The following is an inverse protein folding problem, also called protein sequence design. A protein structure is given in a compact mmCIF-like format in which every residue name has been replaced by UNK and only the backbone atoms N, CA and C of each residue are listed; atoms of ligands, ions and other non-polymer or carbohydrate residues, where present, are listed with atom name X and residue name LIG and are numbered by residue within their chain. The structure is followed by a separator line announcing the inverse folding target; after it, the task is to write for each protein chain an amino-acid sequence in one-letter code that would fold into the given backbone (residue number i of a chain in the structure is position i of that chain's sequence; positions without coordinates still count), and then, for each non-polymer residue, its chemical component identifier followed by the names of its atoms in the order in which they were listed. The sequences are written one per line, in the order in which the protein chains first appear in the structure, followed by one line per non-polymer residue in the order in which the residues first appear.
data_IF_504841583216
#
_entry.id   IF_504841583216
#
_cell.length_a   1.000
_cell.length_b   1.000
_cell.length_c   1.000
_cell.angle_alpha   90.00
_cell.angle_beta   90.00
_cell.angle_gamma   90.00
#
_symmetry.space_group_name_H-M   'P 1'
#
loop_
_entity.id
_entity.type
_entity.pdbx_description
1 polymer ?
#
# COMPACT_ATOMS: atom_id res chain seq x y z
N UNK A 1 2.45 -5.71 -14.06
CA UNK A 1 1.98 -6.91 -14.21
C UNK A 1 2.91 -7.95 -14.35
N UNK A 2 2.40 -9.01 -14.49
CA UNK A 2 4.02 -9.98 -13.65
C UNK A 2 4.70 -10.79 -14.83
N UNK A 3 4.89 -9.63 -15.95
CA UNK A 3 6.12 -9.46 -16.76
C UNK A 3 7.10 -8.66 -15.95
N UNK A 4 6.11 -7.39 -15.73
CA UNK A 4 6.74 -6.31 -15.20
C UNK A 4 7.59 -6.75 -13.60
N UNK A 5 6.98 -7.43 -12.62
CA UNK A 5 7.09 -8.22 -11.44
C UNK A 5 8.73 -8.98 -12.04
N UNK A 6 8.53 -9.57 -13.01
CA UNK A 6 9.92 -10.78 -13.09
C UNK A 6 10.77 -9.67 -14.05
N UNK A 7 10.52 -8.99 -14.58
CA UNK A 7 11.83 -7.89 -14.96
C UNK A 7 12.66 -7.15 -13.77
N UNK A 8 11.56 -6.70 -12.62
CA UNK A 8 11.96 -6.01 -11.50
C UNK A 8 12.66 -6.39 -10.35
N UNK A 9 12.53 -7.84 -10.31
CA UNK A 9 12.97 -8.99 -9.01
C UNK A 9 14.09 -9.64 -9.69
N UNK A 10 14.59 -10.00 -10.95
CA UNK A 10 15.98 -9.75 -11.26
C UNK A 10 16.76 -9.16 -11.14
N UNK A 11 16.50 -7.05 -11.68
CA UNK A 11 17.22 -6.37 -11.08
C UNK A 11 17.55 -6.44 -9.70
N UNK A 12 16.72 -6.34 -8.77
CA UNK A 12 16.99 -6.71 -7.63
C UNK A 12 18.06 -7.96 -7.28
N UNK A 13 18.23 -8.75 -8.53
CA UNK A 13 19.18 -9.66 -7.64
C UNK A 13 18.08 -10.77 -7.05
N UNK A 14 16.41 -10.87 -6.95
CA UNK A 14 15.90 -12.12 -6.87
C UNK A 14 15.21 -12.93 -7.93
N UNK A 15 14.99 -14.22 -7.72
CA UNK A 15 14.94 -15.03 -8.50
C UNK A 15 13.62 -15.79 -8.33
N UNK A 16 12.73 -16.04 -9.20
CA UNK A 16 11.07 -16.64 -9.27
C UNK A 16 11.62 -17.84 -9.50
N UNK A 17 11.47 -18.86 -8.40
CA UNK A 17 11.35 -20.12 -7.92
C UNK A 17 10.30 -21.11 -9.05
N UNK A 18 8.86 -20.81 -8.91
CA UNK A 18 8.33 -21.30 -9.19
C UNK A 18 7.08 -19.92 -10.13
N UNK A 19 6.23 -20.58 -10.95
CA UNK A 19 5.28 -20.21 -11.76
C UNK A 19 3.88 -20.97 -11.52
N UNK A 20 2.87 -20.71 -11.30
CA UNK A 20 1.52 -21.55 -11.37
C UNK A 20 0.48 -20.57 -12.67
N UNK A 21 -0.24 -20.72 -12.94
CA UNK A 21 -1.44 -20.17 -13.81
C UNK A 21 -2.38 -20.93 -13.71
N UNK A 22 -3.82 -20.38 -13.57
CA UNK A 22 -5.25 -21.11 -13.79
C UNK A 22 -5.89 -20.45 -14.55
N UNK A 23 -7.09 -20.88 -14.98
CA UNK A 23 -7.99 -20.56 -15.45
C UNK A 23 -9.20 -20.23 -14.90
N UNK A 24 -9.76 -21.61 -14.11
CA UNK A 24 -11.02 -22.08 -13.41
C UNK A 24 -10.94 -22.40 -12.18
N UNK A 25 -10.08 -23.82 -11.95
CA UNK A 25 -9.41 -24.61 -10.94
C UNK A 25 -8.05 -24.51 -10.54
N UNK A 26 -8.11 -23.68 -9.40
CA UNK A 26 -6.92 -23.61 -8.70
C UNK A 26 -6.15 -24.57 -8.07
N UNK A 27 -6.74 -25.97 -8.03
CA UNK A 27 -6.90 -27.17 -6.84
C UNK A 27 -5.55 -27.57 -7.30
N UNK A 28 -4.93 -27.65 -8.67
CA UNK A 28 -3.96 -28.62 -8.98
C UNK A 28 -2.66 -27.51 -9.05
N UNK A 29 -2.69 -25.84 -9.21
CA UNK A 29 -1.78 -25.38 -8.89
C UNK A 29 -1.48 -24.68 -6.79
N UNK A 30 -2.25 -25.11 -6.60
CA UNK A 30 -2.05 -24.93 -4.86
C UNK A 30 -1.38 -26.37 -4.55
N UNK A 31 -1.71 -27.34 -4.95
CA UNK A 31 -0.84 -28.84 -4.58
C UNK A 31 0.55 -28.51 -5.35
N UNK A 32 0.36 -27.93 -6.13
CA UNK A 32 2.14 -27.81 -6.81
C UNK A 32 2.47 -27.16 -5.94
N UNK A 33 2.38 -25.96 -5.62
CA UNK A 33 2.99 -24.80 -4.91
C UNK A 33 3.81 -25.46 -3.43
N UNK A 34 2.31 -26.87 -3.06
CA UNK A 34 3.07 -27.15 -1.59
C UNK A 34 4.00 -28.20 -1.88
N UNK A 35 4.01 -28.86 -2.92
CA UNK A 35 4.94 -29.56 -3.91
C UNK A 35 6.57 -29.08 -3.17
N UNK A 36 6.19 -28.41 -4.18
CA UNK A 36 7.70 -27.20 -4.36
C UNK A 36 7.88 -26.50 -2.73
N UNK A 37 7.48 -26.38 -1.80
CA UNK A 37 7.81 -25.77 -0.70
C UNK A 37 7.78 -24.84 -0.91
N UNK A 38 7.01 -24.22 -1.53
CA UNK A 38 6.92 -22.35 -1.23
C UNK A 38 6.76 -21.95 0.00
N UNK A 39 7.04 -20.59 -0.11
CA UNK A 39 7.14 -20.27 1.05
C UNK A 39 6.54 -18.85 1.33
N UNK A 40 6.82 -17.82 -0.04
CA UNK A 40 6.23 -16.98 -0.27
C UNK A 40 5.75 -16.47 -1.24
N UNK A 41 4.40 -16.19 -1.73
CA UNK A 41 3.27 -16.47 -2.36
C UNK A 41 2.79 -15.42 -3.35
N UNK A 42 2.30 -14.20 -4.03
CA UNK A 42 2.07 -13.58 -4.59
C UNK A 42 1.11 -13.90 -5.08
N UNK A 43 -0.12 -13.63 -5.00
CA UNK A 43 -1.44 -13.99 -6.04
C UNK A 43 -2.57 -12.92 -6.32
N UNK A 44 -2.28 -13.17 -7.89
CA UNK A 44 -2.79 -12.25 -8.81
C UNK A 44 -3.42 -12.54 -9.32
N UNK A 45 -5.18 -12.88 -8.56
CA UNK A 45 -6.38 -12.89 -9.04
C UNK A 45 -7.58 -11.79 -9.11
N UNK A 46 -8.92 -11.92 -9.47
CA UNK A 46 -9.63 -11.09 -8.83
C UNK A 46 -10.32 -11.96 -7.28
N UNK A 47 -11.37 -11.49 -6.86
CA UNK A 47 -12.22 -11.63 -5.55
C UNK A 47 -12.77 -12.75 -5.47
N UNK A 48 -13.32 -13.21 -6.57
CA UNK A 48 -14.07 -14.32 -6.65
C UNK A 48 -13.13 -15.45 -6.98
N UNK A 49 -11.83 -15.23 -7.23
CA UNK A 49 -10.63 -16.39 -7.76
C UNK A 49 -9.95 -16.63 -6.39
N UNK A 50 -9.97 -15.41 -5.65
CA UNK A 50 -9.16 -15.89 -4.26
C UNK A 50 -9.92 -16.30 -3.54
N UNK A 51 -11.44 -16.38 -3.35
CA UNK A 51 -12.08 -17.69 -2.25
C UNK A 51 -11.61 -18.62 -2.87
N UNK A 52 -11.90 -19.22 -4.06
CA UNK A 52 -11.60 -20.55 -4.74
C UNK A 52 -10.41 -21.00 -4.23
N UNK A 53 -9.21 -20.11 -4.31
CA UNK A 53 -7.64 -20.62 -3.67
C UNK A 53 -7.49 -20.23 -2.51
N UNK A 54 -8.22 -19.58 -1.52
CA UNK A 54 -8.09 -19.74 -0.30
C UNK A 54 -9.00 -20.96 0.37
N UNK A 55 -9.83 -21.39 -0.54
CA UNK A 55 -10.42 -22.78 -0.08
C UNK A 55 -9.67 -23.96 -0.17
N UNK A 56 -8.77 -23.84 -1.26
CA UNK A 56 -7.45 -25.32 -1.56
C UNK A 56 -6.80 -24.77 -1.07
N UNK A 57 -6.31 -23.77 -0.21
CA UNK A 57 -4.82 -23.19 0.47
C UNK A 57 -5.58 -23.95 1.97
N UNK A 58 -6.59 -23.76 2.33
CA UNK A 58 -6.81 -24.49 3.84
C UNK A 58 -6.87 -25.88 3.86
N UNK A 59 -7.61 -26.63 2.63
CA UNK A 59 -7.45 -28.09 2.73
C UNK A 59 -6.32 -28.71 2.56
N UNK A 60 -5.14 -27.89 1.60
CA UNK A 60 -3.87 -28.06 1.60
C UNK A 60 -2.78 -27.62 2.53
N UNK A 61 -3.34 -26.66 3.54
CA UNK A 61 -2.75 -26.31 4.95
C UNK A 61 -1.42 -25.77 4.57
N UNK A 62 -1.36 -24.91 3.76
CA UNK A 62 -0.65 -24.21 2.94
C UNK A 62 -0.61 -22.42 3.23
N UNK A 63 -0.53 -22.81 4.96
CA UNK A 63 -1.17 -21.48 5.59
C UNK A 63 -0.35 -21.10 6.97
N UNK A 64 -0.23 -20.31 7.61
CA UNK A 64 0.45 -20.22 8.91
C UNK A 64 1.70 -19.91 8.97
N UNK A 65 2.29 -19.92 10.33
CA UNK A 65 3.65 -19.27 10.60
C UNK A 65 4.77 -19.25 9.33
N UNK A 66 4.67 -20.64 8.49
CA UNK A 66 5.88 -20.74 7.61
C UNK A 66 5.06 -20.21 6.09
N UNK A 67 4.27 -19.60 5.96
CA UNK A 67 3.81 -19.26 5.00
C UNK A 67 3.75 -17.53 4.70
N UNK A 68 4.03 -17.09 4.02
CA UNK A 68 3.42 -15.47 3.58
C UNK A 68 2.80 -15.36 2.11
N UNK A 69 1.30 -14.56 2.04
CA UNK A 69 1.07 -14.43 1.45
C UNK A 69 0.71 -12.83 1.15
N UNK A 70 1.63 -12.69 -0.45
CA UNK A 70 0.88 -11.09 -0.73
C UNK A 70 -0.34 -11.08 -1.49
N UNK A 71 -1.19 -10.17 -1.42
CA UNK A 71 -2.15 -9.67 -2.21
C UNK A 71 -2.47 -8.46 -2.89
N UNK A 72 -3.55 -8.22 -3.57
CA UNK A 72 -3.99 -7.19 -4.50
C UNK A 72 -5.15 -6.27 -3.05
N UNK A 73 -4.21 -5.03 -2.62
CA UNK A 73 -5.21 -4.51 -1.51
C UNK A 73 -6.85 -3.59 -1.80
N UNK A 74 -7.05 -3.90 -3.08
CA UNK A 74 -8.71 -3.57 -3.90
C UNK A 74 -9.68 -4.43 -3.68
N UNK A 75 -9.53 -5.44 -2.51
CA UNK A 75 -11.02 -6.10 -2.36
C UNK A 75 -11.86 -5.45 -0.85
N UNK A 76 -13.23 -6.05 -1.23
CA UNK A 76 -13.94 -5.60 0.15
C UNK A 76 -13.25 -5.97 1.35
N UNK A 77 -13.48 -5.48 2.52
CA UNK A 77 -12.56 -5.50 3.72
C UNK A 77 -12.86 -7.38 4.43
N UNK A 78 -14.13 -7.47 3.79
CA UNK A 78 -14.91 -8.48 4.34
C UNK A 78 -15.00 -9.66 2.97
N UNK A 79 -14.04 -9.63 2.09
CA UNK A 79 -14.53 -10.39 0.70
C UNK A 79 -14.44 -12.23 1.15
N UNK A 80 -13.79 -12.36 2.19
CA UNK A 80 -13.85 -14.15 2.26
C UNK A 80 -14.92 -14.60 3.80
N UNK A 81 -15.90 -13.62 3.66
CA UNK A 81 -16.68 -13.54 5.24
C UNK A 81 -18.28 -14.32 3.86
N UNK A 82 -18.10 -13.48 2.55
CA UNK A 82 -18.96 -13.88 1.76
C UNK A 82 -19.27 -15.00 0.85
N UNK A 83 -20.67 -15.23 1.65
CA UNK A 83 -21.10 -16.77 1.09
C UNK A 83 -21.00 -16.65 -0.30
N UNK A 84 -19.91 -17.98 -1.05
CA UNK A 84 -20.07 -18.35 -2.19
C UNK A 84 -20.52 -19.48 -2.75
N UNK A 85 -21.51 -20.59 -3.39
CA UNK A 85 -21.55 -21.40 -3.99
C UNK A 85 -20.77 -22.24 -4.14
N UNK A 86 -19.71 -21.76 -5.24
CA UNK A 86 -18.33 -22.17 -5.55
C UNK A 86 -17.17 -22.86 -4.76
N UNK A 87 -17.69 -22.63 -3.62
CA UNK A 87 -16.52 -23.08 -2.16
C UNK A 87 -17.37 -24.11 -1.58
N UNK A 88 -16.79 -25.16 -1.05
CA UNK A 88 -17.14 -25.82 0.03
C UNK A 88 -16.40 -25.42 1.48
N UNK A 89 -15.99 -24.35 1.28
CA UNK A 89 -15.08 -23.72 2.92
C UNK A 89 -16.35 -23.21 3.75
N UNK A 90 -16.12 -22.94 4.89
CA UNK A 90 -16.37 -22.74 5.77
C UNK A 90 -16.14 -21.35 6.27
N UNK A 91 -16.82 -19.85 6.69
CA UNK A 91 -16.12 -18.43 6.98
C UNK A 91 -15.10 -18.59 7.98
N UNK A 92 -15.36 -19.33 8.65
CA UNK A 92 -14.29 -19.53 9.92
C UNK A 92 -12.92 -20.64 9.06
N UNK A 93 -12.96 -21.42 8.39
CA UNK A 93 -11.73 -22.04 7.84
C UNK A 93 -11.59 -20.73 6.84
N UNK A 94 -11.92 -20.36 6.40
CA UNK A 94 -11.74 -19.23 5.19
C UNK A 94 -11.09 -17.99 6.32
N UNK A 95 -11.21 -17.54 7.14
CA UNK A 95 -10.51 -16.40 8.19
C UNK A 95 -9.66 -17.26 8.44
N UNK A 96 -9.00 -18.38 9.02
CA UNK A 96 -7.91 -19.35 9.13
C UNK A 96 -6.82 -19.12 8.37
N UNK A 97 -7.20 -19.59 7.09
CA UNK A 97 -6.79 -19.70 5.60
C UNK A 97 -5.74 -18.10 5.38
N UNK A 98 -6.80 -16.95 5.26
CA UNK A 98 -6.34 -15.20 5.24
C UNK A 98 -5.35 -15.38 5.81
N UNK A 99 -5.16 -15.36 6.95
CA UNK A 99 -5.06 -14.75 8.60
C UNK A 99 -3.48 -14.13 8.39
N UNK A 100 -3.18 -13.20 8.36
CA UNK A 100 -1.64 -12.47 8.05
C UNK A 100 -1.41 -12.26 6.70
N UNK A 101 -2.24 -12.41 6.18
CA UNK A 101 -1.64 -12.11 4.33
C UNK A 101 -1.65 -10.51 4.56
N UNK A 102 -0.21 -10.41 3.62
CA UNK A 102 0.02 -9.07 3.22
C UNK A 102 -0.86 -8.63 2.08
N UNK A 103 -1.55 -7.10 1.39
CA UNK A 103 -1.76 -6.40 0.67
C UNK A 103 -0.92 -5.32 0.45
N UNK A 104 -1.02 -5.08 -1.22
CA UNK A 104 -0.31 -3.71 -1.08
C UNK A 104 -1.45 -3.04 -1.79
N UNK A 105 -1.69 -1.66 -1.92
CA UNK A 105 -2.17 -1.33 -3.01
C UNK A 105 -2.09 0.45 -3.10
N UNK A 106 -2.35 0.96 -4.07
CA UNK A 106 -2.36 2.35 -4.45
C UNK A 106 -3.46 3.53 -3.27
N UNK A 107 -2.18 4.55 -2.75
CA UNK A 107 -2.98 5.07 -1.58
C UNK A 107 -4.05 5.85 -2.46
N UNK A 108 -5.18 6.04 -2.29
CA UNK A 108 -6.19 6.76 -2.81
C UNK A 108 -6.74 7.79 -2.53
N UNK A 109 -6.26 8.02 -1.03
CA UNK A 109 -7.02 9.23 -0.20
C UNK A 109 -5.69 10.09 0.78
N UNK A 110 -5.19 11.22 0.29
CA UNK A 110 -3.97 11.78 0.84
C UNK A 110 -4.95 11.71 2.49
N UNK A 111 -3.49 11.15 2.96
CA UNK A 111 -3.55 10.50 4.54
C UNK A 111 -3.31 12.26 5.48
N UNK A 112 -2.71 12.94 4.93
CA UNK A 112 -2.48 14.03 5.63
C UNK A 112 -3.41 15.07 5.37
N UNK A 113 -3.89 16.05 6.53
CA UNK A 113 -4.67 16.66 6.52
C UNK A 113 -4.46 18.11 5.92
N UNK A 114 -3.99 18.20 4.64
CA UNK A 114 -3.43 19.42 4.27
C UNK A 114 -5.16 19.70 2.86
N UNK A 115 -5.19 20.96 2.53
CA UNK A 115 -6.14 21.75 1.66
C UNK A 115 -4.93 21.43 0.17
N UNK A 116 -5.54 20.63 -0.94
CA UNK A 116 -5.45 20.84 -2.05
C UNK A 116 -5.74 21.74 -2.88
N UNK A 117 -5.70 21.93 -4.26
CA UNK A 117 -5.47 22.78 -4.74
C UNK A 117 -7.30 23.39 -5.12
N UNK A 118 -8.00 22.53 -5.18
CA UNK A 118 -9.34 22.60 -4.78
C UNK A 118 -9.91 23.23 -2.95
N UNK A 119 -9.21 23.62 -2.42
CA UNK A 119 -9.39 24.18 -1.44
C UNK A 119 -9.69 23.63 -0.40
N UNK A 120 -9.93 21.71 -0.63
CA UNK A 120 -10.77 20.95 0.24
C UNK A 120 -9.70 20.30 0.75
N UNK A 121 -10.24 19.81 1.76
CA UNK A 121 -9.17 18.47 2.72
C UNK A 121 -9.49 17.04 2.36
N UNK A 122 -9.20 16.01 2.33
CA UNK A 122 -9.94 14.75 1.81
C UNK A 122 -10.94 14.22 2.78
N UNK A 123 -10.80 14.60 4.33
CA UNK A 123 -11.87 14.59 4.95
C UNK A 123 -13.55 15.39 4.37
N UNK A 124 -13.26 16.75 3.97
CA UNK A 124 -13.95 17.38 3.67
C UNK A 124 -14.49 17.01 2.45
N UNK A 125 -14.03 16.35 1.44
CA UNK A 125 -14.28 16.06 0.24
C UNK A 125 -15.09 14.31 0.18
N UNK A 126 -14.89 13.59 1.50
CA UNK A 126 -15.30 12.45 1.03
C UNK A 126 -16.92 12.45 1.98
N UNK A 127 -16.77 13.78 2.92
CA UNK A 127 -18.50 13.84 3.86
C UNK A 127 -18.77 14.89 2.68
N UNK A 128 -18.67 15.80 1.62
CA UNK A 128 -19.29 16.43 0.39
C UNK A 128 -19.97 14.96 -0.20
N UNK A 129 -18.89 13.92 -0.42
CA UNK A 129 -19.01 12.90 -1.78
C UNK A 129 -20.55 12.38 -1.12
N UNK A 130 -20.32 11.64 0.32
CA UNK A 130 -21.67 10.90 0.85
C UNK A 130 -22.99 11.57 1.04
N UNK A 131 -22.28 13.06 1.70
CA UNK A 131 -24.43 13.91 1.31
C UNK A 131 -24.78 13.86 0.33
N UNK A 132 -23.85 14.03 -1.32
CA UNK A 132 -24.57 13.23 -2.63
C UNK A 132 -24.53 12.42 -2.71
N UNK A 133 -24.11 11.07 -2.42
CA UNK A 133 -24.55 9.68 -2.34
C UNK A 133 -26.09 9.28 -1.79
N UNK A 134 -26.40 9.98 -0.45
CA UNK A 134 -27.14 9.20 0.41
C UNK A 134 -26.96 8.11 0.80
N UNK A 135 -26.21 7.45 0.35
CA UNK A 135 -25.74 5.89 0.74
C UNK A 135 -25.00 5.52 1.46
N UNK A 136 -24.92 4.16 2.27
CA UNK A 136 -23.31 3.89 2.80
C UNK A 136 -22.51 3.89 1.83
N UNK A 137 -21.00 4.44 2.28
CA UNK A 137 -20.21 4.02 1.79
C UNK A 137 -19.86 2.59 1.42
N UNK A 138 -19.90 1.55 2.48
CA UNK A 138 -19.51 0.55 2.24
C UNK A 138 -20.69 -0.30 1.33
N UNK A 139 -21.72 -0.16 0.59
CA UNK A 139 -22.65 -0.42 -0.36
C UNK A 139 -22.51 -0.13 -1.29
N UNK A 140 -21.24 1.48 -1.77
CA UNK A 140 -21.49 2.14 -2.91
C UNK A 140 -19.76 1.56 -3.26
N UNK A 141 -19.85 0.40 -4.42
CA UNK A 141 -18.92 0.14 -5.25
C UNK A 141 -17.89 0.98 -5.76
N UNK A 142 -16.60 1.37 -5.78
CA UNK A 142 -15.96 2.49 -6.44
C UNK A 142 -15.71 3.62 -5.71
N UNK A 143 -16.13 3.53 -4.38
CA UNK A 143 -16.43 4.68 -3.27
C UNK A 143 -14.92 5.02 -2.71
N UNK A 144 -13.95 3.76 -2.71
CA UNK A 144 -12.09 4.47 -2.73
C UNK A 144 -11.81 5.06 -3.66
N UNK A 145 -11.88 5.17 -4.84
CA UNK A 145 -11.25 5.17 -6.23
C UNK A 145 -11.87 6.51 -6.57
N UNK A 146 -12.76 7.06 -5.96
CA UNK A 146 -13.60 8.24 -6.35
C UNK A 146 -12.82 9.79 -5.93
N UNK A 147 -11.55 9.92 -5.19
CA UNK A 147 -10.34 11.14 -5.46
C UNK A 147 -9.71 11.06 -6.45
N UNK A 148 -9.65 9.76 -7.44
CA UNK A 148 -8.26 9.62 -8.55
C UNK A 148 -9.62 10.41 -9.47
N UNK A 149 -11.22 10.21 -9.39
CA UNK A 149 -11.48 10.95 -10.57
C UNK A 149 -12.08 12.50 -10.58
N UNK A 150 -11.63 12.69 -9.55
CA UNK A 150 -11.96 13.88 -8.60
C UNK A 150 -10.13 14.89 -9.74
N UNK A 151 -9.60 13.80 -8.76
CA UNK A 151 -8.22 14.50 -9.79
C UNK A 151 -7.93 14.23 -10.75
N UNK A 152 -8.22 13.98 -11.97
CA UNK A 152 -7.95 13.31 -12.91
C UNK A 152 -8.96 14.31 -13.79
N UNK A 153 -10.16 15.11 -13.36
CA UNK A 153 -10.57 16.24 -13.93
C UNK A 153 -9.78 17.20 -13.65
N UNK A 154 -9.22 17.77 -12.37
CA UNK A 154 -8.59 19.05 -12.34
C UNK A 154 -7.14 18.85 -13.16
N UNK A 155 -6.64 17.72 -13.42
CA UNK A 155 -5.19 17.43 -14.48
C UNK A 155 -5.45 18.33 -15.58
N UNK A 156 -6.97 17.83 -16.10
CA UNK A 156 -7.49 18.25 -17.26
C UNK A 156 -7.33 19.76 -16.91
N UNK A 157 -8.06 19.81 -16.07
CA UNK A 157 -8.45 21.54 -16.59
C UNK A 157 -7.04 22.49 -16.08
N UNK A 158 -6.17 21.89 -15.25
CA UNK A 158 -4.93 22.53 -15.29
C UNK A 158 -4.26 22.47 -16.78
N UNK A 159 -3.81 21.25 -17.15
CA UNK A 159 -3.58 21.10 -18.42
C UNK A 159 -4.06 22.03 -19.53
N UNK A 160 -5.26 21.93 -19.76
CA UNK A 160 -5.63 22.35 -20.89
C UNK A 160 -5.71 24.05 -20.79
N UNK A 161 -5.52 24.82 -19.20
CA UNK A 161 -5.49 26.16 -18.78
C UNK A 161 -4.06 26.66 -19.53
N UNK A 162 -2.75 25.46 -19.40
CA UNK A 162 -1.58 25.94 -19.69
C UNK A 162 -1.24 25.88 -21.45
N UNK A 163 -2.67 24.65 -21.84
CA UNK A 163 -2.24 24.72 -23.28
C UNK A 163 -2.82 25.61 -24.14
N UNK A 164 -4.09 26.57 -23.26
CA UNK A 164 -4.58 27.69 -24.00
C UNK A 164 -3.66 28.67 -24.06
N UNK A 165 -2.58 28.71 -23.19
CA UNK A 165 -1.40 30.25 -22.66
C UNK A 165 -0.33 29.68 -24.10
N UNK A 166 -0.03 28.14 -24.54
CA UNK A 166 1.02 28.07 -25.16
C UNK A 166 0.45 28.17 -26.34
N UNK A 167 -1.13 27.83 -26.86
CA UNK A 167 -1.34 28.00 -28.10
C UNK A 167 -1.89 29.50 -28.59
N UNK A 168 -1.78 29.77 -28.04
CA UNK A 168 -2.12 31.95 -28.00
C UNK A 168 -0.88 32.18 -28.75
N UNK A 169 0.52 31.56 -28.27
CA UNK A 169 2.02 31.77 -28.59
C UNK A 169 1.95 31.22 -30.32
N UNK A 170 1.84 30.53 -30.75
CA UNK A 170 1.10 30.06 -31.89
C UNK A 170 0.30 29.84 -33.06
N UNK A 171 -0.74 31.05 -32.71
CA UNK A 171 -1.65 31.53 -33.38
C UNK A 171 -2.56 30.37 -33.27
N UNK A 172 -2.78 29.75 -32.31
CA UNK A 172 -4.18 28.51 -32.39
C UNK A 172 -5.11 28.77 -31.11
N UNK A 173 -5.88 28.26 -31.31
CA UNK A 173 -6.68 28.36 -29.63
C UNK A 173 -7.11 26.57 -29.67
N UNK A 174 -7.92 26.14 -28.35
CA UNK A 174 -8.21 25.07 -28.46
C UNK A 174 -9.63 24.79 -28.86
N UNK A 175 -10.94 25.58 -29.44
CA UNK A 175 -11.72 25.47 -30.59
C UNK A 175 -11.39 24.71 -31.73
N UNK A 176 -9.60 25.07 -32.02
CA UNK A 176 -9.59 24.72 -33.85
C UNK A 176 -9.17 23.16 -33.98
N UNK A 177 -9.33 22.75 -32.75
CA UNK A 177 -9.38 21.25 -32.67
C UNK A 177 -10.08 20.46 -33.84
N UNK A 178 -8.87 19.62 -34.22
CA UNK A 178 -9.84 18.54 -35.07
C UNK A 178 -9.06 17.27 -34.93
N UNK A 179 -9.45 16.04 -35.40
CA UNK A 179 -8.68 14.92 -35.37
C UNK A 179 -7.37 14.46 -36.20
N UNK A 180 -7.59 15.17 -37.35
CA UNK A 180 -6.26 15.33 -38.27
C UNK A 180 -5.02 16.04 -37.94
N UNK A 181 -5.05 16.63 -36.48
CA UNK A 181 -4.41 17.72 -36.13
C UNK A 181 -3.72 17.56 -35.12
N UNK A 182 -2.10 16.95 -35.37
CA UNK A 182 -1.96 16.21 -33.78
C UNK A 182 -0.87 17.55 -32.95
N UNK A 183 -0.86 18.70 -33.56
CA UNK A 183 -0.32 19.91 -33.03
C UNK A 183 -1.05 20.29 -31.74
N UNK A 184 -2.45 19.96 -31.66
CA UNK A 184 -2.68 20.85 -30.37
C UNK A 184 -2.67 19.58 -29.09
N UNK A 185 -3.19 18.12 -29.71
CA UNK A 185 -3.09 16.73 -28.93
C UNK A 185 -1.22 17.04 -28.28
N UNK A 186 -0.37 17.44 -29.30
CA UNK A 186 1.25 17.07 -28.64
C UNK A 186 1.01 18.41 -27.34
N UNK A 187 0.45 19.93 -27.39
CA UNK A 187 0.70 20.17 -26.50
C UNK A 187 -0.26 19.85 -25.19
N UNK A 188 -1.05 19.66 -25.23
CA UNK A 188 -2.45 18.82 -24.20
C UNK A 188 -1.23 18.05 -23.64
N UNK A 189 -0.30 16.85 -24.66
CA UNK A 189 0.52 15.75 -23.94
C UNK A 189 1.39 16.00 -23.06
N UNK A 190 2.02 17.56 -23.60
CA UNK A 190 3.29 18.23 -22.91
C UNK A 190 2.89 18.77 -21.53
N UNK A 191 1.56 19.60 -21.86
CA UNK A 191 0.91 20.26 -20.63
C UNK A 191 0.68 19.26 -19.46
N UNK A 192 -0.07 17.42 -19.37
CA UNK A 192 -0.31 16.65 -19.00
C UNK A 192 0.81 16.23 -18.30
N UNK A 193 1.85 16.00 -19.36
CA UNK A 193 3.50 15.82 -18.72
C UNK A 193 4.02 16.26 -17.84
N UNK A 194 3.74 17.72 -17.35
CA UNK A 194 4.24 18.76 -16.81
C UNK A 194 3.16 19.14 -15.57
N UNK A 195 2.10 18.52 -15.70
CA UNK A 195 1.39 18.60 -14.38
C UNK A 195 1.82 18.16 -13.51
N UNK A 196 1.83 18.69 -12.65
CA UNK A 196 2.13 18.19 -10.62
C UNK A 196 1.36 19.51 -10.18
N UNK A 197 0.39 18.62 -9.17
CA UNK A 197 -0.16 19.70 -8.25
C UNK A 197 -0.72 18.65 -6.85
N UNK A 198 -1.04 19.45 -5.60
CA UNK A 198 -2.23 18.83 -4.79
C UNK A 198 -3.28 18.27 -5.01
N UNK A 199 -3.82 17.23 -5.34
CA UNK A 199 -5.02 17.02 -4.83
C UNK A 199 -5.75 16.25 -3.64
N UNK A 200 -6.54 15.71 -3.69
CA UNK A 200 -7.71 15.17 -2.68
C UNK A 200 -6.58 13.79 -2.55
N UNK A 201 -6.08 13.27 -3.62
CA UNK A 201 -5.50 11.77 -3.56
C UNK A 201 -4.03 12.09 -3.07
N UNK A 202 -3.65 13.39 -2.99
CA UNK A 202 -2.30 13.75 -3.25
C UNK A 202 -1.23 14.48 -3.69
N UNK A 203 -0.13 14.01 -4.13
CA UNK A 203 0.40 14.91 -4.77
C UNK A 203 0.34 14.07 -5.99
N UNK A 204 -0.13 14.79 -7.04
CA UNK A 204 -0.45 14.02 -8.66
C UNK A 204 0.51 14.52 -9.33
N UNK A 205 1.32 13.49 -9.48
CA UNK A 205 2.38 13.90 -10.96
C UNK A 205 2.48 12.58 -12.44
N UNK A 206 2.71 12.37 -12.96
CA UNK A 206 2.88 11.52 -14.09
C UNK A 206 3.95 11.31 -14.49
N UNK A 207 4.36 9.47 -14.82
CA UNK A 207 5.90 9.67 -15.39
C UNK A 207 5.74 9.24 -17.04
N UNK A 208 6.53 9.28 -17.70
CA UNK A 208 6.88 9.00 -18.82
C UNK A 208 6.14 8.03 -20.33
N UNK A 209 5.30 7.27 -19.20
CA UNK A 209 4.40 6.03 -19.72
C UNK A 209 3.14 6.99 -19.64
N UNK A 210 2.67 7.72 -18.68
CA UNK A 210 1.17 8.56 -18.30
C UNK A 210 0.71 7.92 -17.32
N UNK A 211 1.60 7.06 -15.99
CA UNK A 211 1.39 6.38 -14.87
C UNK A 211 1.12 7.35 -13.69
N UNK A 212 0.34 7.13 -13.14
CA UNK A 212 0.35 8.30 -12.15
C UNK A 212 1.37 7.51 -10.97
N UNK A 213 2.38 8.27 -10.21
CA UNK A 213 3.12 8.11 -9.40
C UNK A 213 2.07 8.67 -8.09
N UNK A 214 2.02 7.60 -7.17
CA UNK A 214 1.44 7.32 -6.05
C UNK A 214 2.41 7.10 -5.24
N UNK A 215 2.38 6.90 -3.87
CA UNK A 215 2.59 6.69 -2.51
C UNK A 215 1.50 4.78 -2.62
N UNK A 216 2.33 3.74 -2.24
CA UNK A 216 1.70 2.24 -2.25
C UNK A 216 1.82 2.22 -1.02
N UNK A 217 0.32 1.67 0.08
CA UNK A 217 -0.25 1.59 1.21
C UNK A 217 -0.20 -0.18 1.26
N UNK A 218 0.52 -0.38 2.30
CA UNK A 218 0.56 -1.83 2.92
C UNK A 218 0.14 -2.12 4.28
N UNK A 219 -0.75 -3.01 4.03
CA UNK A 219 -1.78 -3.32 5.26
C UNK A 219 -1.82 -4.76 5.52
N UNK A 220 -2.13 -5.33 6.83
CA UNK A 220 -1.95 -6.84 7.10
C UNK A 220 -3.46 -7.29 7.40
N UNK A 221 -4.31 -8.36 7.19
CA UNK A 221 -5.01 -8.72 7.90
C UNK A 221 -4.72 -9.44 9.36
N UNK A 222 -5.17 -8.81 10.43
CA UNK A 222 -4.68 -9.50 11.49
C UNK A 222 -6.31 -9.51 12.39
N UNK A 223 -6.72 -10.46 12.53
CA UNK A 223 -7.64 -10.83 14.08
C UNK A 223 -8.89 -10.62 12.82
N UNK A 224 -8.74 -10.66 11.44
CA UNK A 224 -9.98 -10.65 10.66
C UNK A 224 -10.26 -9.07 10.41
N UNK A 225 -9.01 -8.10 10.64
CA UNK A 225 -9.57 -6.41 10.27
C UNK A 225 -7.72 -6.15 9.49
N UNK A 226 -8.33 -5.64 8.70
CA UNK A 226 -7.40 -5.15 7.73
C UNK A 226 -6.50 -4.23 8.67
N UNK A 227 -5.23 -3.83 8.33
CA UNK A 227 -4.20 -3.12 9.44
C UNK A 227 -3.30 -2.65 9.09
N UNK A 228 -3.13 -1.32 8.87
CA UNK A 228 -2.30 -0.20 7.72
C UNK A 228 -0.91 -0.57 8.23
N UNK A 229 0.37 -0.86 7.84
CA UNK A 229 1.58 -1.56 8.12
C UNK A 229 2.62 -0.24 8.15
N UNK A 230 2.33 0.24 6.85
CA UNK A 230 3.17 1.34 6.23
C UNK A 230 2.82 2.01 5.26
N UNK A 231 3.60 2.96 4.33
CA UNK A 231 3.28 3.48 3.26
C UNK A 231 4.97 3.26 2.29
N UNK A 232 5.13 3.22 0.91
CA UNK A 232 6.14 3.42 0.51
C UNK A 232 6.09 4.15 -1.12
N UNK A 233 7.56 4.76 -0.92
CA UNK A 233 7.46 6.34 -2.01
C UNK A 233 8.49 5.38 -2.70
N UNK A 234 8.13 5.27 -3.63
CA UNK A 234 8.86 4.96 -4.98
C UNK A 234 9.59 6.18 -5.88
N UNK A 235 8.93 7.10 -5.44
CA UNK A 235 10.21 8.34 -6.55
C UNK A 235 11.13 8.84 -5.21
N UNK A 236 10.87 8.65 -4.02
CA UNK A 236 12.21 9.04 -2.99
C UNK A 236 12.92 7.48 -2.74
N UNK A 237 12.08 6.47 -2.68
CA UNK A 237 13.16 5.21 -2.37
C UNK A 237 12.71 4.99 -0.54
N UNK A 238 11.63 5.06 -0.15
CA UNK A 238 11.38 5.53 1.38
C UNK A 238 10.30 5.00 1.30
N UNK A 239 10.30 4.20 2.66
CA UNK A 239 9.26 2.69 3.19
C UNK A 239 8.91 3.61 4.07
N UNK A 240 7.97 4.31 4.84
CA UNK A 240 7.40 4.60 6.03
C UNK A 240 6.65 3.76 6.87
N UNK A 241 7.04 3.21 8.22
CA UNK A 241 6.27 2.60 8.98
C UNK A 241 4.97 3.37 9.54
N UNK A 242 4.13 2.69 9.78
CA UNK A 242 2.44 3.43 10.24
C UNK A 242 2.88 2.67 11.56
N UNK A 243 3.35 3.72 12.77
CA UNK A 243 3.82 3.23 14.37
C UNK A 243 2.13 3.47 15.25
N UNK A 244 1.43 2.82 14.93
CA UNK A 244 0.32 3.37 15.63
C UNK A 244 0.60 2.87 17.63
N UNK A 245 0.78 1.57 17.49
CA UNK A 245 1.20 1.44 19.05
C UNK A 245 2.31 1.52 19.71
N UNK A 246 3.64 1.84 18.61
CA UNK A 246 4.95 2.06 19.36
C UNK A 246 4.24 3.19 20.39
N UNK A 247 4.55 3.55 21.78
CA UNK A 247 4.52 4.69 22.68
C UNK A 247 5.80 4.91 22.64
N UNK A 248 6.14 6.07 21.45
CA UNK A 248 8.05 6.23 21.53
C UNK A 248 8.33 7.06 23.19
N UNK A 249 7.67 7.80 24.09
CA UNK A 249 8.50 7.58 25.50
C UNK A 249 8.34 6.25 26.18
N UNK A 250 7.45 5.10 26.58
CA UNK A 250 7.97 4.12 27.02
C UNK A 250 9.22 3.40 26.11
N UNK A 251 8.86 3.26 25.01
CA UNK A 251 10.56 2.90 24.48
C UNK A 251 11.48 3.51 24.85
N UNK A 252 11.68 5.12 24.73
CA UNK A 252 12.65 5.02 25.14
C UNK A 252 12.81 5.12 27.11
N UNK A 253 11.96 5.24 27.79
CA UNK A 253 12.19 4.44 29.08
C UNK A 253 12.89 2.92 29.24
N UNK A 254 12.11 2.39 28.35
CA UNK A 254 12.52 0.99 28.39
C UNK A 254 14.00 1.04 28.20
N UNK A 255 14.56 1.86 27.16
CA UNK A 255 16.01 1.88 26.24
C UNK A 255 17.33 2.59 27.53
N UNK A 256 16.33 3.65 28.09
CA UNK A 256 16.87 3.54 29.42
C UNK A 256 17.44 3.14 30.71
N UNK A 257 16.38 2.36 30.77
CA UNK A 257 16.33 1.08 32.16
C UNK A 257 17.10 0.15 31.60
N UNK A 258 17.36 -0.39 30.32
CA UNK A 258 18.43 -1.08 29.68
C UNK A 258 19.49 -0.27 29.55
N UNK A 259 20.05 0.51 29.03
CA UNK A 259 21.55 0.96 29.04
C UNK A 259 21.58 1.66 30.73
N UNK A 260 20.72 1.56 31.94
CA UNK A 260 21.33 1.82 33.24
C UNK A 260 21.60 0.48 33.73
N UNK A 261 20.66 -0.80 33.37
CA UNK A 261 21.28 -1.86 33.90
C UNK A 261 22.55 -2.08 33.35
N UNK A 262 23.10 -1.77 32.42
CA UNK A 262 23.80 -2.94 31.36
C UNK A 262 25.10 -1.82 32.16
N UNK A 263 25.06 -0.61 32.45
CA UNK A 263 25.97 0.42 33.08
C UNK A 263 26.55 -0.03 34.42
N UNK A 264 25.26 -0.63 35.19
CA UNK A 264 25.72 -1.42 36.82
C UNK A 264 26.45 -2.49 36.56
N UNK A 265 26.58 -2.67 35.42
CA UNK A 265 27.73 -3.87 35.30
C UNK A 265 29.28 -3.52 36.02
N UNK A 266 29.25 -2.37 35.52
CA UNK A 266 30.81 -1.84 35.78
C UNK A 266 31.20 -1.52 37.12
N UNK A 267 30.51 -0.86 37.81
CA UNK A 267 30.73 -0.85 39.18
C UNK A 267 30.71 -2.35 40.25
N UNK A 268 29.73 -3.30 39.50
CA UNK A 268 29.48 -4.93 40.19
C UNK A 268 30.85 -5.20 40.18
N UNK A 269 32.10 -4.98 39.11
CA UNK A 269 33.22 -5.21 39.00
C UNK A 269 34.47 -4.04 39.70
N UNK A 270 34.26 -3.50 40.25
CA UNK A 270 35.39 -2.71 40.96
C UNK A 270 35.28 -3.56 42.55
N UNK A 271 36.47 -4.13 42.62
CA UNK A 271 37.28 -4.11 43.64
C UNK A 271 37.72 -3.60 44.60
N UNK A 272 38.42 -4.49 45.91
CA UNK A 272 39.45 -3.49 46.73
C UNK A 272 40.95 -3.43 45.27
N UNK A 273 41.03 -4.28 44.51
CA UNK A 273 42.58 -3.74 43.42
C UNK A 273 42.05 -2.62 42.69
N UNK A 274 41.10 -1.74 42.29
CA UNK A 274 40.58 -1.32 41.49
C UNK A 274 40.07 0.55 41.81
N UNK A 275 39.43 0.29 42.94
CA UNK A 275 38.74 1.46 44.00
C UNK A 275 39.63 1.50 45.72
N UNK A 276 39.98 2.73 46.12
CA UNK A 276 40.16 2.43 47.40
C UNK A 276 39.14 2.83 48.28
N UNK A 277 39.42 2.20 50.24
CA UNK A 277 38.25 1.68 50.71
C UNK A 277 37.52 3.07 51.23
N UNK A 278 38.00 4.15 50.91
CA UNK A 278 37.06 5.34 51.01
C UNK A 278 36.16 5.82 50.35
N UNK A 279 36.27 5.41 48.86
CA UNK A 279 35.05 5.13 47.34
C UNK A 279 34.20 3.76 47.38
N UNK A 280 34.80 3.27 47.97
CA UNK A 280 33.51 1.84 48.31
C UNK A 280 32.13 2.21 48.51
N UNK A 281 32.06 3.04 49.67
CA UNK A 281 30.50 3.25 50.22
C UNK A 281 29.76 4.06 48.90
N UNK A 282 30.52 4.89 48.19
CA UNK A 282 30.16 5.74 46.74
C UNK A 282 29.54 4.55 45.86
N UNK A 283 30.63 3.69 45.55
CA UNK A 283 30.34 3.03 44.82
C UNK A 283 28.66 1.42 45.08
N UNK A 284 28.74 1.09 45.97
CA UNK A 284 27.74 0.63 47.00
C UNK A 284 26.34 1.17 47.33
N UNK A 285 26.21 2.06 46.71
CA UNK A 285 24.99 3.34 46.70
C UNK A 285 24.37 3.03 45.21
#
# INVERSE_FOLDING_TARGET
TLDDLDQRVKEAGLEITFRQSFFSDPAAPVRNLKRQDARIIVGLFYETEARKVFCEVYKEKLYGKKYVWFLIGWYADNWFRIKDPAINCTEAEMAEAVEGHVTTEIVMLNPENTRSISNMTSQEFIEKLQKRLGKNPEETGGFQEAPLAYDAIWALALALNKTSQELVKKGLRLEDFNYNNKNITDEIYRALNSSAFEGVSGHVVFDASGSRMAWTLIEQLQGGVYKKIGYYDSTKDNLSWYIQNSQPYLNNLTAVGCTLALAAVYPLGLDGYHIGPGLFPFVCQ
#
